data_IF_193490919765
#
_entry.id   IF_193490919765
#
_cell.length_a   1.000
_cell.length_b   1.000
_cell.length_c   1.000
_cell.angle_alpha   90.00
_cell.angle_beta   90.00
_cell.angle_gamma   90.00
#
_symmetry.space_group_name_H-M   'P 1'
#
loop_
_entity.id
_entity.type
_entity.pdbx_description
1 polymer ?
#
# COMPACT_ATOMS: atom_id res chain seq x y z
N UNK A 1 -23.80 20.09 -8.38
CA UNK A 1 -23.24 18.77 -7.55
C UNK A 1 -21.81 18.48 -7.79
N UNK A 2 -21.07 18.23 -6.67
CA UNK A 2 -20.01 16.79 -6.75
C UNK A 2 -20.50 16.01 -6.62
N UNK A 3 -19.63 14.73 -7.30
CA UNK A 3 -20.41 13.39 -7.25
C UNK A 3 -19.84 12.55 -5.92
N UNK A 4 -19.76 13.10 -5.00
CA UNK A 4 -19.30 12.60 -3.42
C UNK A 4 -20.51 13.19 -2.51
N UNK A 5 -20.71 14.22 -2.51
CA UNK A 5 -21.61 14.98 -1.40
C UNK A 5 -22.84 15.34 -2.34
N UNK A 6 -22.98 15.55 -3.16
CA UNK A 6 -24.31 16.07 -3.58
C UNK A 6 -24.37 17.67 -3.90
N UNK A 7 -23.31 18.23 -3.53
CA UNK A 7 -23.41 19.50 -2.88
C UNK A 7 -22.72 20.21 -4.53
N UNK A 8 -24.00 21.56 -4.91
CA UNK A 8 -23.27 22.46 -6.23
C UNK A 8 -22.36 23.05 -5.45
N UNK A 9 -21.37 23.34 -6.77
CA UNK A 9 -20.29 23.83 -7.25
C UNK A 9 -21.27 25.45 -6.96
N UNK A 10 -20.29 26.92 -6.07
CA UNK A 10 -20.72 28.33 -6.46
C UNK A 10 -19.25 28.28 -6.68
N UNK A 11 -19.54 29.31 -8.07
CA UNK A 11 -18.17 29.82 -8.47
C UNK A 11 -18.31 31.39 -8.26
N UNK A 12 -17.31 32.07 -7.10
CA UNK A 12 -17.11 33.23 -6.84
C UNK A 12 -15.98 34.18 -7.41
N UNK A 13 -15.02 33.48 -7.76
CA UNK A 13 -14.35 34.27 -8.74
C UNK A 13 -13.41 33.16 -9.20
N UNK A 14 -13.65 32.30 -9.61
CA UNK A 14 -13.27 31.13 -10.88
C UNK A 14 -14.27 30.86 -11.68
N UNK A 15 -13.93 30.57 -12.59
CA UNK A 15 -14.53 30.74 -13.62
C UNK A 15 -15.22 28.95 -14.40
N UNK A 16 -16.19 29.03 -14.88
CA UNK A 16 -16.65 27.25 -15.29
C UNK A 16 -15.89 26.97 -16.92
N UNK A 17 -14.92 26.09 -16.86
CA UNK A 17 -13.80 25.87 -17.82
C UNK A 17 -14.69 24.40 -18.81
N UNK A 18 -15.73 24.18 -17.96
CA UNK A 18 -16.55 22.59 -18.45
C UNK A 18 -18.16 23.11 -17.16
N UNK A 19 -19.68 22.48 -18.54
CA UNK A 19 -20.95 22.19 -17.45
C UNK A 19 -21.29 21.28 -17.58
N UNK A 20 -22.21 20.77 -16.93
CA UNK A 20 -23.03 19.58 -17.43
C UNK A 20 -23.91 19.74 -18.73
N UNK A 21 -23.91 19.06 -19.35
CA UNK A 21 -25.25 18.84 -20.17
C UNK A 21 -25.99 18.97 -20.07
N UNK A 22 -26.99 20.12 -20.62
CA UNK A 22 -28.39 20.34 -20.52
C UNK A 22 -28.35 21.41 -19.16
N UNK A 23 -27.31 22.01 -18.47
CA UNK A 23 -27.27 22.63 -17.72
C UNK A 23 -26.57 23.92 -17.47
N UNK A 24 -26.46 25.13 -16.26
CA UNK A 24 -25.66 26.08 -16.44
C UNK A 24 -24.61 25.75 -14.85
N UNK A 25 -24.80 24.61 -14.41
CA UNK A 25 -23.80 23.87 -13.42
C UNK A 25 -22.34 23.77 -13.81
N UNK A 26 -21.54 23.91 -13.41
CA UNK A 26 -20.11 23.91 -13.65
C UNK A 26 -19.94 22.56 -12.98
N UNK A 27 -19.08 21.88 -14.21
CA UNK A 27 -18.26 20.54 -14.02
C UNK A 27 -16.99 20.60 -13.52
N UNK A 28 -16.18 21.75 -14.51
CA UNK A 28 -15.03 21.97 -13.91
C UNK A 28 -14.98 23.72 -14.00
N UNK A 29 -14.71 23.62 -12.72
CA UNK A 29 -14.20 25.37 -12.48
C UNK A 29 -12.44 25.37 -12.59
N UNK A 30 -12.09 26.79 -13.36
CA UNK A 30 -10.86 26.94 -13.42
C UNK A 30 -10.56 28.73 -12.28
N UNK A 31 -9.71 28.78 -11.29
CA UNK A 31 -9.23 29.70 -10.88
C UNK A 31 -7.82 29.96 -11.52
N UNK A 32 -7.01 31.38 -11.17
CA UNK A 32 -5.88 31.62 -11.40
C UNK A 32 -5.66 31.59 -10.14
N UNK A 33 -4.27 31.46 -9.16
CA UNK A 33 -3.60 31.65 -8.58
C UNK A 33 -2.27 31.88 -8.59
N UNK A 34 -1.73 33.54 -8.68
CA UNK A 34 -0.29 34.09 -9.36
C UNK A 34 -0.16 33.70 -10.91
N UNK A 35 0.84 33.36 -10.84
CA UNK A 35 0.91 32.83 -12.80
C UNK A 35 0.28 31.50 -12.92
N UNK A 36 0.03 30.53 -11.95
CA UNK A 36 -0.70 29.41 -12.08
C UNK A 36 -2.29 29.40 -12.10
N UNK A 37 -2.26 28.14 -12.41
CA UNK A 37 -4.11 27.84 -12.87
C UNK A 37 -4.49 26.57 -11.91
N UNK A 38 -5.20 26.44 -11.60
CA UNK A 38 -6.10 25.57 -10.57
C UNK A 38 -7.35 25.15 -11.11
N UNK A 39 -7.43 23.64 -12.04
CA UNK A 39 -9.12 23.14 -12.09
C UNK A 39 -9.37 22.69 -10.99
N UNK A 40 -10.92 22.55 -10.83
CA UNK A 40 -11.43 22.20 -9.57
C UNK A 40 -12.89 20.58 -10.84
N UNK A 41 -12.71 19.71 -10.32
CA UNK A 41 -12.99 18.75 -11.20
C UNK A 41 -14.44 18.22 -10.20
N UNK A 42 -15.30 18.54 -10.32
CA UNK A 42 -16.46 18.02 -9.43
C UNK A 42 -17.46 16.80 -9.61
N UNK A 43 -17.19 16.14 -10.73
CA UNK A 43 -18.04 15.16 -11.69
C UNK A 43 -16.86 14.10 -11.62
N UNK A 44 -17.81 12.74 -11.34
CA UNK A 44 -17.12 11.38 -12.08
C UNK A 44 -17.49 11.36 -13.07
N UNK A 45 -16.03 11.38 -14.27
CA UNK A 45 -16.14 11.44 -15.63
C UNK A 45 -16.18 9.93 -16.09
N UNK A 46 -16.47 9.53 -17.15
CA UNK A 46 -16.18 8.24 -17.97
C UNK A 46 -14.80 8.74 -18.49
N UNK A 47 -13.91 7.36 -18.65
CA UNK A 47 -12.32 7.15 -19.05
C UNK A 47 -12.18 8.21 -20.58
N UNK A 48 -13.24 8.08 -21.00
CA UNK A 48 -13.43 9.16 -22.12
C UNK A 48 -13.08 10.19 -22.09
N UNK A 49 -14.38 10.36 -21.20
CA UNK A 49 -14.70 12.29 -21.07
C UNK A 49 -13.18 12.39 -20.21
N UNK A 50 -12.98 12.01 -19.20
CA UNK A 50 -11.66 12.47 -18.41
C UNK A 50 -10.36 12.62 -19.40
N UNK A 51 -9.93 11.51 -20.66
CA UNK A 51 -9.06 11.92 -21.48
C UNK A 51 -9.62 13.10 -22.30
N UNK A 52 -10.82 13.53 -22.75
CA UNK A 52 -10.64 14.81 -23.90
C UNK A 52 -10.76 15.77 -22.22
N UNK A 53 -10.85 15.76 -21.56
CA UNK A 53 -11.17 16.99 -20.40
C UNK A 53 -9.52 17.39 -20.11
N UNK A 54 -8.74 16.00 -19.44
CA UNK A 54 -7.31 16.50 -19.88
C UNK A 54 -6.43 16.54 -20.43
N UNK A 55 -6.91 15.79 -21.86
CA UNK A 55 -6.42 16.30 -23.11
C UNK A 55 -6.21 17.86 -23.76
N UNK A 56 -7.27 18.11 -23.20
CA UNK A 56 -7.66 20.10 -23.56
C UNK A 56 -7.17 20.64 -22.52
N UNK A 57 -7.25 20.32 -21.04
CA UNK A 57 -6.28 21.11 -20.33
C UNK A 57 -5.30 21.16 -20.37
N UNK A 58 -4.18 19.06 -20.71
CA UNK A 58 -2.75 19.66 -20.86
C UNK A 58 -2.27 20.65 -22.18
N UNK A 59 -3.06 20.57 -23.42
CA UNK A 59 -3.11 21.17 -24.49
C UNK A 59 -2.91 22.65 -24.59
N UNK A 60 -3.85 23.20 -23.45
CA UNK A 60 -3.77 24.73 -23.39
C UNK A 60 -2.57 25.26 -22.65
N UNK A 61 -2.05 24.66 -21.61
CA UNK A 61 -1.07 24.85 -21.15
C UNK A 61 0.37 24.09 -21.87
N UNK A 62 0.23 23.64 -23.15
CA UNK A 62 1.58 23.24 -23.84
C UNK A 62 2.57 21.92 -22.69
N UNK A 63 1.55 21.14 -21.92
CA UNK A 63 1.83 19.89 -21.66
C UNK A 63 1.65 18.49 -22.51
N UNK A 64 2.71 18.42 -22.89
CA UNK A 64 2.43 16.83 -24.17
C UNK A 64 2.87 15.73 -23.49
N UNK A 65 2.11 14.61 -24.16
CA UNK A 65 2.42 13.20 -22.88
C UNK A 65 4.47 12.68 -24.19
N UNK A 66 4.47 12.57 -23.17
CA UNK A 66 6.26 12.16 -23.48
C UNK A 66 6.47 10.81 -24.41
N UNK A 67 5.37 10.37 -24.34
CA UNK A 67 5.09 8.40 -25.13
C UNK A 67 4.04 8.72 -25.15
N UNK A 68 3.50 8.77 -26.43
CA UNK A 68 1.82 8.49 -26.77
C UNK A 68 1.59 6.91 -27.34
N UNK A 69 0.67 6.77 -26.64
CA UNK A 69 0.48 5.58 -27.55
C UNK A 69 -0.87 5.74 -27.81
N UNK A 70 -1.13 4.70 -29.04
CA UNK A 70 -2.19 4.59 -30.14
C UNK A 70 -3.45 4.13 -29.09
N UNK A 71 -4.88 4.76 -29.83
CA UNK A 71 -5.88 4.44 -28.44
C UNK A 71 -6.56 3.31 -28.77
N UNK A 72 -5.46 1.99 -29.50
CA UNK A 72 -5.84 0.70 -29.34
C UNK A 72 -5.35 -0.02 -28.10
N UNK A 73 -4.62 0.36 -27.43
CA UNK A 73 -4.18 0.25 -26.22
C UNK A 73 -4.92 1.61 -24.65
N UNK A 74 -5.82 1.43 -24.94
CA UNK A 74 -6.17 2.67 -23.98
C UNK A 74 -5.70 2.82 -22.34
N UNK A 75 -5.87 1.50 -21.98
CA UNK A 75 -4.75 1.42 -20.54
C UNK A 75 -3.20 1.15 -19.93
N UNK A 76 -2.23 1.90 -21.56
CA UNK A 76 -1.26 1.73 -21.55
C UNK A 76 -0.68 3.41 -20.38
N UNK A 77 0.13 2.50 -19.34
CA UNK A 77 1.07 3.96 -18.90
C UNK A 77 2.37 3.98 -19.30
N UNK A 78 2.40 5.32 -19.35
CA UNK A 78 3.83 5.78 -20.06
C UNK A 78 4.89 6.25 -19.42
N UNK A 79 5.92 6.47 -19.41
CA UNK A 79 7.09 7.52 -19.18
C UNK A 79 8.47 7.65 -19.82
N UNK A 80 9.40 8.34 -19.72
CA UNK A 80 10.48 8.68 -20.57
C UNK A 80 11.77 8.72 -18.80
N UNK A 81 12.23 8.13 -18.48
CA UNK A 81 13.39 8.41 -17.41
C UNK A 81 14.58 8.98 -18.14
N UNK A 82 15.47 9.55 -17.61
CA UNK A 82 16.38 10.34 -18.21
C UNK A 82 17.97 10.08 -17.52
N UNK A 83 18.92 9.69 -17.98
CA UNK A 83 20.47 10.03 -17.31
C UNK A 83 21.41 9.99 -17.87
N UNK A 84 22.05 11.20 -17.99
CA UNK A 84 23.22 11.93 -19.38
C UNK A 84 22.60 11.35 -21.03
N UNK A 85 22.93 10.93 -21.60
CA UNK A 85 22.59 10.89 -22.79
C UNK A 85 21.70 9.78 -23.58
N UNK A 86 21.48 8.16 -22.05
CA UNK A 86 20.48 7.59 -21.88
C UNK A 86 19.29 7.56 -21.33
N UNK A 87 18.03 7.14 -21.83
CA UNK A 87 16.55 7.13 -22.22
C UNK A 87 16.07 5.79 -21.96
N UNK A 88 15.25 5.50 -20.95
CA UNK A 88 14.59 4.66 -20.21
C UNK A 88 13.21 4.87 -20.63
N UNK A 89 12.32 4.29 -22.04
CA UNK A 89 11.06 4.41 -22.22
C UNK A 89 10.13 3.15 -21.41
N UNK A 90 9.15 3.63 -20.75
CA UNK A 90 8.52 2.47 -20.24
C UNK A 90 7.19 2.57 -20.60
N UNK A 91 6.50 1.54 -20.55
CA UNK A 91 4.82 1.26 -21.41
C UNK A 91 4.69 0.36 -20.27
N UNK A 92 3.76 0.55 -19.99
CA UNK A 92 2.79 -0.81 -18.77
C UNK A 92 1.54 -0.81 -18.96
N UNK A 93 1.01 -1.88 -19.70
CA UNK A 93 -0.41 -2.18 -20.29
C UNK A 93 -1.25 -2.60 -18.99
N UNK A 94 -2.07 -1.86 -17.72
CA UNK A 94 -3.03 -2.45 -17.65
C UNK A 94 -4.28 -3.09 -18.22
N UNK A 95 -4.55 -3.11 -19.04
CA UNK A 95 -5.45 -3.76 -19.90
C UNK A 95 -4.79 -5.56 -20.16
N UNK A 96 -6.22 -5.94 -21.20
CA UNK A 96 -5.51 -7.07 -21.64
C UNK A 96 -4.75 -6.48 -23.14
N UNK A 97 -3.88 -7.97 -23.95
CA UNK A 97 -3.10 -8.10 -24.40
C UNK A 97 -3.26 -7.14 -25.51
N UNK A 98 -2.54 -6.36 -25.94
CA UNK A 98 -2.48 -5.23 -27.28
C UNK A 98 -1.51 -5.28 -28.27
N UNK A 99 -1.99 -4.89 -29.37
CA UNK A 99 -1.00 -4.50 -30.53
C UNK A 99 -1.02 -2.38 -30.40
N UNK A 100 -0.11 -2.19 -30.40
CA UNK A 100 -0.14 -0.37 -30.70
C UNK A 100 1.28 -0.33 -31.25
N UNK A 101 0.96 1.27 -31.36
CA UNK A 101 2.00 2.11 -31.64
C UNK A 101 2.12 3.07 -30.66
N UNK A 102 3.36 2.96 -30.38
CA UNK A 102 4.16 4.33 -29.31
C UNK A 102 4.84 5.09 -30.31
N UNK A 103 5.02 6.99 -29.86
CA UNK A 103 5.62 7.83 -30.30
C UNK A 103 6.80 8.27 -29.55
N UNK A 104 7.71 8.81 -29.99
CA UNK A 104 8.33 9.50 -28.74
C UNK A 104 8.86 11.04 -29.46
N UNK A 105 7.81 12.16 -29.48
CA UNK A 105 7.93 13.46 -30.46
C UNK A 105 9.37 13.91 -30.20
N UNK A 106 9.14 14.46 -28.20
CA UNK A 106 10.94 14.98 -28.18
C UNK A 106 12.15 14.39 -28.38
N UNK A 107 11.94 12.67 -29.02
CA UNK A 107 12.98 12.10 -29.84
C UNK A 107 14.11 13.14 -29.65
N UNK A 108 15.48 13.36 -29.24
CA UNK A 108 16.81 14.10 -29.70
C UNK A 108 17.00 13.41 -31.08
N UNK A 109 17.64 14.28 -31.67
CA UNK A 109 18.20 14.85 -32.90
C UNK A 109 19.77 13.53 -32.61
N UNK A 110 19.67 12.59 -33.62
CA UNK A 110 21.01 11.72 -33.87
C UNK A 110 20.33 10.55 -34.13
N UNK A 111 21.31 9.34 -33.94
CA UNK A 111 20.84 7.72 -34.27
C UNK A 111 21.13 7.35 -32.68
N UNK A 112 20.15 5.83 -32.31
CA UNK A 112 20.39 5.56 -31.19
C UNK A 112 20.10 4.07 -31.54
N UNK A 113 20.70 2.93 -30.38
CA UNK A 113 20.34 2.06 -30.23
C UNK A 113 19.11 1.44 -29.05
N UNK A 114 18.77 1.04 -29.65
CA UNK A 114 16.67 0.50 -28.61
C UNK A 114 17.23 -0.50 -28.24
N UNK A 115 16.93 -1.17 -27.82
CA UNK A 115 16.69 -2.37 -26.82
C UNK A 115 15.69 -2.89 -25.83
N UNK A 116 15.43 -4.07 -25.66
CA UNK A 116 14.53 -4.50 -24.34
C UNK A 116 15.56 -4.30 -23.47
N UNK A 117 15.24 -4.04 -22.12
CA UNK A 117 16.04 -3.62 -21.27
C UNK A 117 16.46 -5.24 -20.07
N UNK A 118 15.51 -6.02 -20.28
CA UNK A 118 15.68 -7.19 -19.96
C UNK A 118 16.44 -8.35 -20.14
N UNK A 119 16.00 -8.33 -21.84
CA UNK A 119 16.75 -9.33 -22.36
C UNK A 119 18.18 -8.86 -23.23
N UNK A 120 18.07 -7.74 -22.81
CA UNK A 120 19.65 -6.38 -23.71
C UNK A 120 19.32 -6.93 -25.38
N UNK A 121 18.06 -7.58 -25.98
CA UNK A 121 18.08 -7.62 -27.12
C UNK A 121 17.94 -6.44 -28.12
N UNK A 122 18.49 -6.39 -29.76
CA UNK A 122 17.79 -5.04 -30.61
C UNK A 122 16.56 -5.48 -30.20
N UNK A 123 15.56 -4.40 -30.09
CA UNK A 123 13.98 -3.98 -30.38
C UNK A 123 13.99 -4.14 -31.55
N UNK A 124 12.56 -5.36 -32.10
CA UNK A 124 12.74 -5.75 -33.09
C UNK A 124 13.01 -5.69 -34.34
N UNK A 125 14.20 -6.40 -33.86
CA UNK A 125 15.32 -6.92 -34.61
C UNK A 125 16.49 -5.60 -35.06
N UNK A 126 15.89 -4.21 -35.02
CA UNK A 126 16.83 -3.16 -35.60
C UNK A 126 17.78 -2.30 -34.72
N UNK A 127 19.08 -2.66 -35.72
CA UNK A 127 20.14 -1.85 -34.74
C UNK A 127 19.92 -0.68 -34.11
N UNK A 128 19.43 -0.17 -35.35
CA UNK A 128 19.59 1.87 -34.83
C UNK A 128 18.52 2.52 -35.32
N UNK A 129 18.21 3.48 -34.78
CA UNK A 129 16.82 4.05 -34.93
C UNK A 129 17.48 5.48 -34.78
N UNK A 130 16.38 6.19 -35.88
CA UNK A 130 16.53 7.89 -35.70
C UNK A 130 15.89 8.26 -35.14
N UNK A 131 16.13 9.69 -35.08
CA UNK A 131 14.76 10.81 -34.22
C UNK A 131 13.52 10.66 -34.83
N UNK A 132 13.93 10.23 -36.06
CA UNK A 132 12.30 10.43 -37.28
C UNK A 132 11.45 9.36 -37.06
N UNK A 133 12.21 7.97 -36.90
CA UNK A 133 11.90 6.60 -36.48
C UNK A 133 10.82 6.88 -35.24
N UNK A 134 11.28 7.46 -34.12
CA UNK A 134 10.54 7.69 -32.74
C UNK A 134 9.52 8.47 -32.84
N UNK A 135 9.71 9.72 -34.22
CA UNK A 135 8.54 11.02 -34.45
C UNK A 135 7.15 9.89 -35.27
N UNK A 136 7.59 9.14 -35.91
CA UNK A 136 7.00 8.54 -36.82
C UNK A 136 6.01 7.37 -36.15
N UNK A 137 6.67 6.66 -35.31
CA UNK A 137 6.04 5.74 -34.16
C UNK A 137 6.61 4.14 -34.14
N UNK A 138 6.59 3.52 -32.94
CA UNK A 138 7.44 2.47 -33.26
C UNK A 138 6.22 1.36 -32.74
N UNK A 139 5.76 -0.26 -33.61
CA UNK A 139 4.65 -0.87 -33.47
C UNK A 139 5.00 -1.70 -32.59
N UNK A 140 4.39 -1.86 -31.21
CA UNK A 140 4.81 -2.59 -30.56
C UNK A 140 3.85 -4.13 -29.87
N UNK A 141 3.93 -4.83 -29.20
CA UNK A 141 2.86 -6.07 -28.46
C UNK A 141 2.95 -5.62 -27.67
N UNK A 142 1.88 -5.24 -26.24
CA UNK A 142 2.08 -4.95 -24.57
C UNK A 142 1.16 -6.15 -24.33
N UNK A 143 1.91 -7.05 -23.25
CA UNK A 143 1.32 -7.98 -22.80
C UNK A 143 0.40 -7.14 -21.54
N UNK A 144 -0.66 -8.09 -21.31
CA UNK A 144 -1.55 -7.55 -20.24
C UNK A 144 -0.69 -7.52 -18.43
N UNK A 145 -0.64 -6.62 -18.12
CA UNK A 145 -0.02 -6.24 -16.77
C UNK A 145 1.74 -6.50 -16.13
N UNK A 146 2.09 -6.70 -17.74
CA UNK A 146 3.62 -6.66 -18.19
C UNK A 146 4.16 -5.43 -18.48
N UNK A 147 4.95 -4.94 -17.78
CA UNK A 147 5.73 -3.37 -18.39
C UNK A 147 6.54 -3.94 -19.86
N UNK A 148 6.77 -3.46 -20.66
CA UNK A 148 7.83 -3.10 -21.57
C UNK A 148 8.66 -1.98 -21.46
N UNK A 149 10.08 -2.47 -21.05
CA UNK A 149 11.00 -1.36 -20.45
C UNK A 149 12.38 -1.24 -21.79
N UNK A 150 12.10 -0.32 -22.47
CA UNK A 150 13.01 -0.34 -23.33
C UNK A 150 14.49 1.01 -23.03
N UNK A 151 15.50 0.35 -23.61
CA UNK A 151 16.77 0.87 -23.74
C UNK A 151 17.35 1.88 -24.30
N UNK A 152 16.99 3.06 -25.01
CA UNK A 152 17.29 4.19 -25.83
C UNK A 152 18.93 4.89 -25.29
N UNK A 153 20.07 4.68 -25.91
CA UNK A 153 21.62 4.97 -25.87
C UNK A 153 21.47 5.53 -27.37
N UNK A 154 22.85 6.51 -27.40
CA UNK A 154 23.46 6.91 -28.79
C UNK A 154 24.13 5.63 -29.48
N UNK A 155 24.07 5.81 -30.90
CA UNK A 155 24.26 4.68 -31.27
C UNK A 155 25.64 4.11 -31.31
N UNK A 156 26.90 5.10 -31.34
CA UNK A 156 28.11 5.52 -31.04
C UNK A 156 28.63 5.39 -29.48
N UNK A 157 27.69 5.21 -28.48
CA UNK A 157 27.96 5.03 -26.95
C UNK A 157 28.51 3.43 -26.46
N UNK A 158 29.18 3.45 -25.59
CA UNK A 158 29.43 2.33 -25.35
C UNK A 158 27.60 1.95 -24.35
N UNK A 159 27.61 0.81 -25.44
CA UNK A 159 26.32 0.05 -24.51
C UNK A 159 26.05 0.05 -23.16
N UNK A 160 25.24 0.40 -22.42
CA UNK A 160 25.01 -0.04 -20.94
C UNK A 160 24.19 -2.05 -20.65
N UNK A 161 24.84 -2.51 -19.90
CA UNK A 161 24.50 -3.91 -20.07
C UNK A 161 24.00 -3.67 -18.25
N UNK A 162 22.71 -4.48 -18.28
CA UNK A 162 22.13 -4.46 -17.25
C UNK A 162 22.35 -6.04 -16.71
N UNK A 163 23.21 -6.41 -16.35
CA UNK A 163 24.01 -8.40 -16.05
C UNK A 163 23.60 -8.17 -14.91
N UNK A 164 23.69 -7.38 -14.05
CA UNK A 164 23.18 -7.35 -12.21
C UNK A 164 22.88 -6.27 -11.89
N UNK A 165 21.25 -6.14 -10.49
CA UNK A 165 21.27 -5.27 -9.81
C UNK A 165 22.26 -4.86 -9.28
N UNK A 166 22.48 -3.90 -8.42
CA UNK A 166 23.54 -3.25 -7.49
C UNK A 166 23.05 -4.20 -6.17
N UNK A 167 24.56 -3.88 -5.35
CA UNK A 167 24.55 -4.94 -4.16
C UNK A 167 23.17 -4.11 -3.46
N UNK A 168 23.35 -2.66 -3.51
CA UNK A 168 22.29 -2.35 -2.50
C UNK A 168 20.57 -2.84 -3.18
N UNK A 169 20.47 -3.19 -4.16
CA UNK A 169 19.25 -3.38 -4.84
C UNK A 169 18.87 -4.73 -4.37
N UNK A 170 20.37 -5.84 -4.31
CA UNK A 170 19.97 -6.85 -4.08
C UNK A 170 19.91 -7.30 -2.27
N UNK A 171 20.45 -6.36 -1.47
CA UNK A 171 20.19 -6.51 -0.39
C UNK A 171 18.62 -5.45 0.04
N UNK A 172 18.24 -5.22 -0.62
CA UNK A 172 16.86 -4.69 -0.60
C UNK A 172 15.78 -5.86 -1.23
N UNK A 173 15.73 -6.54 -2.16
CA UNK A 173 15.65 -7.67 -2.76
C UNK A 173 15.48 -9.09 -1.43
N UNK A 174 16.28 -8.97 -1.34
CA UNK A 174 16.84 -10.12 0.18
C UNK A 174 15.63 -9.72 1.48
N UNK A 175 14.98 -8.88 1.60
CA UNK A 175 14.48 -8.33 2.76
C UNK A 175 13.04 -8.64 2.27
N UNK A 176 12.81 -9.00 1.11
CA UNK A 176 11.24 -9.68 0.45
C UNK A 176 11.49 -11.05 0.67
N UNK A 177 12.61 -11.31 0.20
CA UNK A 177 12.39 -12.84 -0.20
C UNK A 177 12.87 -13.67 1.31
N UNK A 178 14.00 -13.10 2.38
CA UNK A 178 14.19 -13.85 2.92
C UNK A 178 13.85 -12.76 4.55
N UNK A 179 14.32 -13.67 5.28
CA UNK A 179 14.00 -13.19 7.24
C UNK A 179 15.01 -13.53 8.00
N UNK A 180 16.19 -12.87 8.69
CA UNK A 180 17.23 -13.86 8.77
C UNK A 180 16.66 -14.17 10.30
N UNK A 181 17.33 -15.27 10.46
CA UNK A 181 17.21 -16.57 11.66
C UNK A 181 17.45 -16.04 12.77
N UNK A 182 16.03 -15.94 13.57
CA UNK A 182 16.14 -15.18 14.96
C UNK A 182 15.41 -16.19 16.07
N UNK A 183 15.28 -15.50 17.54
CA UNK A 183 14.81 -16.19 18.03
C UNK A 183 13.34 -16.26 18.05
N UNK A 184 12.63 -15.28 18.12
CA UNK A 184 11.45 -14.67 17.80
C UNK A 184 11.08 -14.96 16.38
N UNK A 185 10.32 -16.25 16.04
CA UNK A 185 9.64 -16.45 15.09
C UNK A 185 8.41 -15.84 14.96
N UNK A 186 8.22 -15.05 13.84
CA UNK A 186 6.39 -14.40 13.77
C UNK A 186 6.10 -15.01 12.12
N UNK A 187 4.86 -15.40 12.13
CA UNK A 187 3.97 -15.89 10.79
C UNK A 187 3.02 -14.51 10.75
N UNK A 188 3.12 -14.25 9.76
CA UNK A 188 1.77 -13.76 9.07
C UNK A 188 1.08 -13.92 8.06
N UNK A 189 0.17 -14.11 8.40
CA UNK A 189 -1.29 -14.81 7.20
C UNK A 189 -0.56 -13.86 5.54
N UNK A 190 -1.50 -13.73 5.03
CA UNK A 190 -0.94 -13.25 3.96
C UNK A 190 -2.21 -14.18 2.70
N UNK A 191 -2.78 -15.75 2.78
CA UNK A 191 -3.41 -16.64 2.62
C UNK A 191 -4.66 -15.11 1.57
N UNK A 192 -5.01 -15.68 0.51
CA UNK A 192 -6.10 -15.08 -0.94
C UNK A 192 -6.04 -13.76 -0.84
N UNK A 193 -7.22 -13.80 0.63
CA UNK A 193 -7.64 -12.46 0.76
C UNK A 193 -6.80 -11.57 1.98
N UNK A 194 -5.52 -11.91 2.41
CA UNK A 194 -4.99 -11.03 3.63
C UNK A 194 -3.94 -10.58 2.66
N UNK A 195 -3.46 -9.18 2.12
CA UNK A 195 -2.69 -8.67 1.10
C UNK A 195 -1.86 -7.87 2.01
N UNK A 196 -1.60 -7.69 3.54
CA UNK A 196 -0.27 -7.32 3.65
C UNK A 196 0.66 -8.26 4.10
N UNK A 197 1.73 -8.48 3.53
CA UNK A 197 2.18 -9.75 3.09
C UNK A 197 4.26 -8.29 3.80
N UNK A 198 4.91 -9.46 3.66
CA UNK A 198 6.24 -8.46 3.98
C UNK A 198 6.20 -6.86 3.03
N UNK A 199 6.41 -7.56 1.52
CA UNK A 199 6.20 -6.69 0.82
C UNK A 199 5.24 -5.43 1.40
N UNK A 200 4.44 -5.51 1.71
CA UNK A 200 3.46 -4.02 2.23
C UNK A 200 3.97 -3.53 3.13
N UNK A 201 4.32 -4.13 4.21
CA UNK A 201 4.81 -3.77 5.54
C UNK A 201 6.93 -3.36 5.43
N UNK A 202 7.35 -2.95 4.32
CA UNK A 202 8.63 -3.49 4.53
C UNK A 202 9.50 -2.79 5.30
N UNK A 203 9.05 -1.52 5.94
CA UNK A 203 9.71 -0.63 7.21
C UNK A 203 9.45 -1.29 8.44
N UNK A 204 7.94 -1.75 8.54
CA UNK A 204 7.92 -3.05 9.83
C UNK A 204 8.85 -4.06 9.90
N UNK A 205 8.81 -4.93 8.82
CA UNK A 205 9.12 -6.29 8.81
C UNK A 205 11.38 -5.61 9.04
N UNK A 206 11.57 -4.86 8.35
CA UNK A 206 13.15 -4.57 8.29
C UNK A 206 13.22 -3.85 9.95
N UNK A 207 12.54 -2.84 10.20
CA UNK A 207 12.54 -2.83 12.15
C UNK A 207 12.45 -3.75 12.63
N UNK A 208 11.42 -4.62 13.07
CA UNK A 208 11.43 -6.01 13.52
C UNK A 208 12.59 -6.74 13.19
N UNK A 209 12.91 -7.03 12.15
CA UNK A 209 14.26 -8.17 12.04
C UNK A 209 15.40 -7.26 12.40
N UNK A 210 15.81 -5.95 12.76
CA UNK A 210 16.90 -5.30 13.25
C UNK A 210 16.55 -5.43 14.71
N UNK A 211 15.62 -6.07 15.31
CA UNK A 211 15.21 -6.10 16.53
C UNK A 211 14.77 -7.77 17.24
N UNK A 212 15.41 -8.57 16.18
CA UNK A 212 15.47 -9.35 16.41
C UNK A 212 14.46 -10.57 16.27
N UNK A 213 13.40 -10.27 15.82
CA UNK A 213 12.37 -10.86 15.02
C UNK A 213 13.08 -11.64 13.46
N UNK A 214 12.18 -13.16 13.53
CA UNK A 214 12.31 -14.00 12.30
C UNK A 214 11.03 -13.28 11.50
N UNK A 215 10.20 -12.51 10.58
CA UNK A 215 9.30 -12.55 9.97
C UNK A 215 8.83 -13.37 8.37
N UNK A 216 8.18 -14.68 9.21
CA UNK A 216 7.79 -15.41 7.66
C UNK A 216 6.48 -15.06 7.46
N UNK A 217 5.88 -15.19 5.85
CA UNK A 217 4.85 -14.97 5.11
C UNK A 217 3.97 -16.43 4.44
N UNK A 218 3.11 -16.17 4.82
CA UNK A 218 2.05 -17.60 4.88
C UNK A 218 1.23 -17.16 3.31
N UNK A 219 1.07 -17.65 2.04
CA UNK A 219 0.16 -16.72 0.64
C UNK A 219 -0.25 -18.04 0.54
N UNK A 220 -0.70 -19.48 0.58
CA UNK A 220 -2.09 -19.48 -0.11
C UNK A 220 -2.26 -20.81 0.77
N UNK A 221 -4.27 -21.16 1.10
CA UNK A 221 -4.47 -23.06 1.19
C UNK A 221 -5.60 -22.65 0.22
N UNK A 222 -5.52 -24.15 -0.48
CA UNK A 222 -6.23 -25.45 -0.29
C UNK A 222 -5.84 -26.40 -0.40
N UNK A 223 -6.65 -27.90 0.44
CA UNK A 223 -6.87 -29.02 0.15
C UNK A 223 -5.63 -29.70 -0.08
N UNK A 224 -5.66 -30.47 1.64
CA UNK A 224 -4.46 -31.12 1.93
C UNK A 224 -2.75 -30.88 2.15
N UNK A 225 -2.84 -29.97 1.57
CA UNK A 225 -0.96 -29.35 1.87
C UNK A 225 -1.15 -27.68 1.36
N UNK A 226 -0.47 -27.30 2.04
CA UNK A 226 0.53 -25.35 2.52
C UNK A 226 1.29 -25.27 1.54
N UNK A 227 1.17 -24.41 0.60
CA UNK A 227 2.49 -23.90 -0.21
C UNK A 227 2.97 -22.83 0.31
N UNK A 228 4.41 -22.54 0.88
CA UNK A 228 4.61 -21.02 1.21
C UNK A 228 5.93 -21.13 0.47
N UNK A 229 6.17 -19.55 0.52
CA UNK A 229 7.89 -18.88 -0.48
C UNK A 229 8.82 -19.67 0.27
N UNK A 230 8.69 -20.42 1.26
CA UNK A 230 10.02 -20.91 2.04
C UNK A 230 9.42 -22.62 2.87
N UNK A 231 8.16 -22.52 3.58
CA UNK A 231 8.23 -23.55 4.15
C UNK A 231 6.99 -24.22 4.59
N UNK A 232 6.44 -25.16 3.91
CA UNK A 232 4.55 -25.79 4.49
C UNK A 232 4.20 -25.70 6.01
N UNK A 233 2.99 -25.05 6.13
CA UNK A 233 2.82 -24.59 7.57
C UNK A 233 1.76 -25.69 8.10
N UNK A 234 1.71 -27.07 8.28
CA UNK A 234 1.24 -28.47 8.86
C UNK A 234 0.39 -27.72 10.48
N UNK A 235 0.10 -28.68 10.99
CA UNK A 235 -0.21 -28.19 11.97
C UNK A 235 1.09 -28.30 13.07
N UNK A 236 2.24 -28.74 12.63
CA UNK A 236 3.08 -28.97 13.12
C UNK A 236 4.15 -27.73 12.98
N UNK A 237 3.29 -26.50 12.52
CA UNK A 237 4.58 -25.65 12.39
C UNK A 237 4.22 -24.54 13.38
N UNK A 238 2.97 -24.16 13.39
CA UNK A 238 2.07 -23.00 14.40
C UNK A 238 3.39 -23.09 15.84
N UNK A 239 3.61 -24.41 16.41
CA UNK A 239 4.16 -24.73 17.50
C UNK A 239 5.52 -23.97 17.14
N UNK A 240 6.38 -23.78 16.08
CA UNK A 240 7.57 -23.29 16.11
C UNK A 240 7.30 -21.74 15.88
N UNK A 241 6.53 -21.35 15.94
CA UNK A 241 6.43 -19.82 16.03
C UNK A 241 5.60 -19.12 17.62
N UNK A 242 6.21 -18.19 17.28
CA UNK A 242 6.18 -17.31 18.66
C UNK A 242 4.65 -16.13 19.01
N UNK A 243 4.20 -15.50 17.74
CA UNK A 243 3.51 -14.84 16.80
C UNK A 243 2.95 -15.00 15.74
N UNK A 244 1.75 -15.25 15.89
CA UNK A 244 0.90 -15.30 14.60
C UNK A 244 0.08 -14.10 14.23
N UNK A 245 0.29 -13.81 12.97
CA UNK A 245 -0.38 -12.18 12.36
C UNK A 245 -1.36 -12.71 11.92
N UNK A 246 -2.95 -12.26 11.62
CA UNK A 246 -3.81 -12.11 10.73
C UNK A 246 -4.00 -10.58 10.65
N UNK A 247 -3.76 -10.19 9.15
CA UNK A 247 -4.15 -8.46 9.67
C UNK A 247 -5.38 -8.74 8.06
N UNK A 248 -5.98 -7.43 8.08
CA UNK A 248 -7.12 -7.06 6.80
C UNK A 248 -7.11 -7.23 5.74
N UNK A 249 -7.81 -7.25 4.89
CA UNK A 249 -7.73 -7.17 3.56
C UNK A 249 -7.90 -5.72 2.60
N UNK A 250 -7.87 -5.78 1.55
CA UNK A 250 -8.53 -4.55 0.98
C UNK A 250 -9.27 -4.94 0.12
N UNK A 251 -9.26 -6.29 -0.56
CA UNK A 251 -9.82 -7.21 -1.82
C UNK A 251 -10.12 -8.55 -0.97
N UNK A 252 -11.69 -8.26 -0.54
CA UNK A 252 -12.73 -9.25 0.23
C UNK A 252 -12.20 -9.71 1.73
N UNK A 253 -13.25 -10.63 2.12
CA UNK A 253 -13.16 -11.13 3.16
C UNK A 253 -12.67 -12.52 3.27
N UNK A 254 -11.93 -13.22 4.14
CA UNK A 254 -11.37 -14.47 4.35
C UNK A 254 -12.51 -15.28 5.09
N UNK A 255 -13.28 -16.08 4.63
CA UNK A 255 -13.73 -17.27 5.70
C UNK A 255 -13.09 -18.03 6.14
N UNK A 256 -12.73 -18.40 7.43
CA UNK A 256 -12.38 -19.02 8.90
C UNK A 256 -13.08 -19.99 8.93
N UNK A 257 -12.30 -21.58 8.94
CA UNK A 257 -13.20 -22.39 9.38
C UNK A 257 -12.59 -23.11 10.55
N UNK A 258 -13.58 -23.25 11.13
CA UNK A 258 -13.82 -23.27 12.76
C UNK A 258 -12.47 -24.51 13.12
N UNK A 259 -12.51 -25.19 13.02
CA UNK A 259 -10.84 -26.01 12.74
C UNK A 259 -9.82 -24.97 13.24
N UNK A 260 -9.71 -23.89 12.06
CA UNK A 260 -8.77 -23.24 11.68
C UNK A 260 -8.50 -22.28 13.10
N UNK A 261 -9.87 -21.70 13.25
CA UNK A 261 -10.26 -21.03 14.49
C UNK A 261 -9.68 -21.65 15.90
N UNK A 262 -9.81 -23.05 16.11
CA UNK A 262 -9.57 -23.46 17.37
C UNK A 262 -8.48 -24.25 17.38
N UNK A 263 -7.60 -24.30 16.10
CA UNK A 263 -6.31 -24.54 16.27
C UNK A 263 -5.54 -22.94 16.85
N UNK A 264 -5.91 -22.23 16.26
CA UNK A 264 -5.18 -20.68 16.98
C UNK A 264 -5.34 -20.30 17.85
N UNK A 265 -6.98 -20.60 18.54
CA UNK A 265 -7.14 -20.76 20.11
C UNK A 265 -6.06 -21.45 20.85
N UNK A 266 -5.79 -22.81 20.62
CA UNK A 266 -4.85 -23.54 21.18
C UNK A 266 -3.17 -22.94 21.17
N UNK A 267 -3.24 -22.95 20.41
CA UNK A 267 -1.53 -21.92 19.88
C UNK A 267 -1.89 -20.78 21.46
N UNK A 268 -2.58 -20.16 21.17
CA UNK A 268 -2.79 -18.96 22.20
C UNK A 268 -3.13 -19.60 23.70
N UNK A 269 -3.39 -20.57 23.76
CA UNK A 269 -3.84 -21.15 24.95
C UNK A 269 -2.17 -21.57 25.87
N UNK A 270 -1.69 -22.60 24.61
CA UNK A 270 -0.49 -22.53 25.07
C UNK A 270 0.79 -21.85 25.30
N UNK A 271 0.68 -20.64 24.88
CA UNK A 271 1.56 -19.73 24.81
C UNK A 271 1.63 -18.63 23.93
N UNK A 272 1.55 -19.34 22.41
CA UNK A 272 1.59 -18.85 21.58
C UNK A 272 0.48 -17.19 21.83
N UNK A 273 1.07 -16.15 20.49
CA UNK A 273 1.21 -14.44 20.79
C UNK A 273 0.52 -14.34 19.41
N UNK A 274 -0.84 -13.35 19.57
CA UNK A 274 -1.74 -13.22 18.34
C UNK A 274 -2.23 -12.09 17.85
N UNK A 275 -1.52 -10.98 17.19
CA UNK A 275 -2.23 -10.08 16.47
C UNK A 275 -3.14 -10.17 15.69
N UNK A 276 -4.41 -9.72 15.72
CA UNK A 276 -5.10 -9.53 15.01
C UNK A 276 -6.03 -7.65 14.61
N UNK A 277 -5.72 -7.53 13.51
CA UNK A 277 -5.88 -6.32 12.41
C UNK A 277 -7.20 -6.49 11.67
N UNK A 278 -7.88 -5.48 11.79
CA UNK A 278 -8.75 -5.56 10.91
C UNK A 278 -8.81 -4.48 9.88
N UNK A 279 -9.26 -3.81 8.92
CA UNK A 279 -9.33 -2.78 8.29
C UNK A 279 -11.15 -2.43 7.92
N UNK A 280 -11.35 -1.55 8.17
CA UNK A 280 -12.12 -0.44 7.23
C UNK A 280 -12.43 0.41 6.85
N UNK A 281 -11.29 0.12 5.90
CA UNK A 281 -11.22 1.87 4.59
C UNK A 281 -12.27 2.01 3.84
N UNK A 282 -12.62 2.88 3.03
CA UNK A 282 -13.41 3.14 1.99
C UNK A 282 -12.04 3.83 0.73
N UNK A 283 -11.58 2.50 0.07
CA UNK A 283 -10.26 3.30 -1.22
C UNK A 283 -11.20 3.36 -2.14
N UNK A 284 -10.65 3.84 -3.48
CA UNK A 284 -10.86 4.17 -5.17
C UNK A 284 -11.49 3.02 -5.51
N UNK A 285 -10.89 1.90 -4.58
CA UNK A 285 -11.53 0.56 -5.32
C UNK A 285 -12.74 -0.26 -4.45
N UNK A 286 -13.35 0.32 -3.55
CA UNK A 286 -14.59 0.00 -2.85
C UNK A 286 -14.55 -0.21 -1.55
N UNK A 287 -15.50 -0.88 -0.93
CA UNK A 287 -15.65 -1.05 0.29
C UNK A 287 -14.83 -1.88 0.99
N UNK A 288 -13.03 -1.67 1.49
CA UNK A 288 -12.68 -2.64 2.53
C UNK A 288 -13.63 -3.13 4.02
N UNK A 289 -14.30 -4.68 4.11
CA UNK A 289 -14.55 -4.12 5.28
C UNK A 289 -13.89 -6.17 5.47
N UNK A 290 -13.83 -6.47 6.41
CA UNK A 290 -12.88 -7.62 7.11
C UNK A 290 -14.00 -8.48 8.29
N UNK A 291 -15.09 -8.21 8.27
CA UNK A 291 -16.06 -8.32 9.31
C UNK A 291 -16.38 -10.06 9.42
N UNK A 292 -16.88 -10.73 8.48
CA UNK A 292 -17.24 -12.02 8.74
C UNK A 292 -16.17 -13.19 8.92
N UNK A 293 -14.86 -13.11 8.46
CA UNK A 293 -13.64 -13.83 8.49
C UNK A 293 -13.19 -13.79 9.93
N UNK A 294 -13.36 -12.50 10.60
CA UNK A 294 -12.33 -12.64 11.93
C UNK A 294 -12.67 -12.20 13.16
N UNK A 295 -14.10 -11.92 12.68
CA UNK A 295 -15.65 -12.00 14.27
C UNK A 295 -15.76 -12.89 14.50
N UNK A 296 -15.65 -14.33 14.19
CA UNK A 296 -15.41 -15.69 14.55
C UNK A 296 -14.27 -16.12 15.09
N UNK A 297 -13.00 -15.56 14.78
CA UNK A 297 -12.06 -15.52 15.50
C UNK A 297 -12.05 -15.37 16.54
N UNK A 298 -12.38 -13.34 16.80
CA UNK A 298 -12.26 -12.46 17.37
C UNK A 298 -13.68 -13.20 19.12
N UNK A 299 -14.38 -13.72 18.44
CA UNK A 299 -15.73 -14.61 19.32
C UNK A 299 -14.86 -15.17 20.44
N UNK A 300 -14.30 -15.83 20.35
CA UNK A 300 -13.77 -16.94 21.46
C UNK A 300 -12.30 -16.49 21.82
N UNK A 301 -12.70 -14.93 22.38
CA UNK A 301 -11.60 -14.22 22.94
C UNK A 301 -12.53 -13.26 23.74
N UNK A 302 -13.88 -13.31 23.50
CA UNK A 302 -14.78 -12.24 23.86
C UNK A 302 -14.81 -10.92 23.50
N UNK A 303 -13.70 -10.64 21.94
CA UNK A 303 -13.64 -9.14 21.45
C UNK A 303 -14.69 -9.06 20.11
N UNK A 304 -15.69 -8.31 19.89
CA UNK A 304 -16.44 -8.13 18.72
C UNK A 304 -15.69 -6.86 18.17
N UNK A 305 -15.78 -6.99 16.42
CA UNK A 305 -15.34 -5.68 15.78
C UNK A 305 -16.75 -5.46 15.12
N UNK A 306 -16.70 -3.77 14.93
CA UNK A 306 -17.94 -3.09 14.73
C UNK A 306 -17.50 -2.97 13.22
N UNK A 307 -18.35 -2.68 12.44
CA UNK A 307 -18.68 -2.23 11.05
C UNK A 307 -18.55 -0.38 11.12
N UNK A 308 -18.77 0.26 12.55
CA UNK A 308 -18.26 1.79 13.14
C UNK A 308 -16.96 2.24 12.68
N UNK A 309 -16.89 2.74 11.42
CA UNK A 309 -15.47 3.84 11.04
C UNK A 309 -15.39 4.94 12.82
N UNK A 310 -14.15 4.96 12.77
CA UNK A 310 -13.76 6.38 13.28
C UNK A 310 -13.45 7.34 12.46
N UNK A 311 -14.18 8.44 12.30
CA UNK A 311 -13.79 10.04 11.87
C UNK A 311 -13.35 10.73 12.98
N UNK A 312 -12.80 10.94 12.56
CA UNK A 312 -11.62 12.61 13.47
C UNK A 312 -12.06 13.91 12.31
N UNK A 313 -12.67 14.49 13.21
CA UNK A 313 -13.46 15.52 12.42
C UNK A 313 -11.86 17.00 12.32
N UNK A 314 -10.97 16.79 13.70
CA UNK A 314 -9.98 17.47 14.02
C UNK A 314 -8.46 17.53 13.33
N UNK A 315 -8.14 16.04 13.50
CA UNK A 315 -7.15 15.47 12.97
C UNK A 315 -6.84 14.51 12.28
N UNK A 316 -6.73 14.85 11.16
CA UNK A 316 -6.39 14.11 10.17
C UNK A 316 -5.39 14.22 9.11
N UNK A 317 -5.28 12.94 8.01
CA UNK A 317 -4.17 13.51 6.72
C UNK A 317 -5.21 13.10 5.79
N UNK A 318 -4.49 14.02 4.45
CA UNK A 318 -5.31 14.16 3.22
C UNK A 318 -6.61 14.37 2.98
N UNK A 319 -7.22 15.54 3.69
CA UNK A 319 -8.60 16.00 3.84
C UNK A 319 -9.64 15.11 4.18
N UNK A 320 -9.14 13.25 4.93
CA UNK A 320 -10.13 12.41 4.55
C UNK A 320 -10.34 11.95 5.93
N UNK A 321 -11.63 12.49 7.00
CA UNK A 321 -11.52 12.38 8.27
C UNK A 321 -11.29 10.90 8.69
N UNK A 322 -11.36 9.88 8.15
CA UNK A 322 -11.08 8.56 8.18
C UNK A 322 -9.73 7.94 8.62
N UNK A 323 -9.05 8.86 8.00
CA UNK A 323 -7.72 8.82 8.31
C UNK A 323 -6.83 9.49 9.42
N UNK A 324 -7.54 9.79 10.50
CA UNK A 324 -7.45 10.42 11.73
C UNK A 324 -6.17 9.46 12.27
N UNK A 325 -5.91 10.97 13.35
CA UNK A 325 -4.36 10.31 14.34
C UNK A 325 -5.74 10.19 15.84
N UNK A 326 -5.26 9.62 16.83
CA UNK A 326 -4.98 9.19 17.87
C UNK A 326 -4.45 9.71 18.96
N UNK A 327 -4.55 10.27 20.22
CA UNK A 327 -3.68 10.45 21.25
C UNK A 327 -3.65 8.97 22.31
N UNK A 328 -2.63 8.92 22.52
CA UNK A 328 -2.15 7.72 23.17
C UNK A 328 -1.59 7.95 24.42
N UNK A 329 -2.12 7.11 25.95
CA UNK A 329 -1.93 7.31 26.85
C UNK A 329 -1.00 6.61 27.53
N UNK A 330 0.23 6.74 27.84
CA UNK A 330 1.14 6.00 28.42
C UNK A 330 0.09 4.67 29.64
N UNK A 331 0.07 3.85 29.70
CA UNK A 331 -1.19 3.14 30.57
C UNK A 331 -0.51 1.25 30.49
N UNK A 332 0.36 0.95 29.28
CA UNK A 332 0.81 -0.37 29.52
C UNK A 332 2.12 -0.63 28.37
N UNK A 333 3.02 -1.35 28.73
CA UNK A 333 4.02 -1.57 28.35
C UNK A 333 3.84 -1.29 26.74
N UNK A 334 2.80 -1.67 25.98
CA UNK A 334 2.58 -1.32 24.17
C UNK A 334 2.66 0.12 24.03
N UNK A 335 2.19 1.03 24.83
CA UNK A 335 2.15 2.01 24.71
C UNK A 335 3.23 3.26 25.54
N UNK A 336 4.25 2.34 25.79
CA UNK A 336 5.11 3.45 25.94
C UNK A 336 6.12 3.98 25.12
N UNK A 337 5.85 5.26 25.93
CA UNK A 337 7.25 6.59 24.78
C UNK A 337 5.80 6.55 23.01
N UNK A 338 4.88 5.76 23.26
CA UNK A 338 3.80 6.29 22.24
C UNK A 338 2.67 7.28 22.55
N UNK A 339 2.84 8.55 21.81
CA UNK A 339 2.15 9.68 22.11
C UNK A 339 1.09 9.58 21.27
N UNK A 340 1.05 9.47 19.85
CA UNK A 340 0.23 9.66 18.98
C UNK A 340 0.05 8.35 17.79
N UNK A 341 -0.96 8.27 17.61
CA UNK A 341 -0.90 6.98 16.12
C UNK A 341 -1.71 7.23 15.12
N UNK A 342 -1.23 6.81 14.12
CA UNK A 342 -1.79 7.55 13.14
C UNK A 342 -2.59 6.32 12.53
N UNK A 343 -3.75 6.31 11.61
CA UNK A 343 -4.64 5.27 11.40
C UNK A 343 -5.20 5.81 10.15
N UNK A 344 -5.07 4.85 9.13
CA UNK A 344 -5.89 5.01 8.06
C UNK A 344 -7.10 4.16 7.66
N UNK A 345 -8.04 4.10 8.70
CA UNK A 345 -9.23 3.12 8.32
C UNK A 345 -9.56 2.47 9.85
N UNK A 346 -10.18 2.93 11.02
CA UNK A 346 -10.29 2.62 12.36
C UNK A 346 -11.41 1.88 12.53
N UNK A 347 -11.66 0.70 12.88
CA UNK A 347 -12.63 0.40 13.42
C UNK A 347 -13.11 0.31 15.17
N UNK A 348 -13.98 0.37 15.52
CA UNK A 348 -14.69 0.17 16.77
C UNK A 348 -14.65 -1.26 17.48
N UNK A 349 -13.49 -1.61 18.32
CA UNK A 349 -13.85 -2.72 19.03
C UNK A 349 -14.60 -2.63 20.44
N UNK A 350 -15.08 -3.75 20.49
CA UNK A 350 -15.90 -4.07 21.99
C UNK A 350 -15.55 -5.62 22.59
N UNK A 351 -15.46 -5.93 23.73
CA UNK A 351 -15.38 -6.11 24.61
C UNK A 351 -16.49 -7.37 25.63
N UNK A 352 -16.69 -8.15 25.32
CA UNK A 352 -17.95 -8.90 25.93
C UNK A 352 -17.61 -9.70 26.54
N UNK A 353 -17.97 -9.93 28.11
CA UNK A 353 -17.06 -11.01 29.25
C UNK A 353 -15.83 -11.43 28.70
N UNK A 354 -15.20 -10.40 28.32
CA UNK A 354 -13.56 -10.40 27.86
C UNK A 354 -12.73 -10.00 29.09
N UNK A 355 -10.99 -10.40 29.58
CA UNK A 355 -10.36 -9.59 29.93
C UNK A 355 -9.65 -8.43 29.35
N UNK A 356 -9.90 -8.14 27.95
CA UNK A 356 -9.21 -7.46 27.48
C UNK A 356 -9.23 -6.08 27.77
N UNK A 357 -8.57 -5.20 27.87
CA UNK A 357 -8.01 -3.68 27.99
C UNK A 357 -7.71 -3.11 26.59
N UNK A 358 -8.73 -1.48 26.99
CA UNK A 358 -8.30 -0.65 25.91
C UNK A 358 -6.93 0.17 26.38
N UNK A 359 -6.71 -0.12 24.97
CA UNK A 359 -5.17 0.61 25.24
C UNK A 359 -5.12 2.04 24.48
N UNK A 360 -5.69 2.08 23.06
CA UNK A 360 -6.17 3.13 22.64
C UNK A 360 -8.08 3.59 22.51
N UNK A 361 -8.37 4.84 22.67
CA UNK A 361 -9.85 4.96 22.42
C UNK A 361 -9.66 6.34 21.52
N UNK A 362 -10.65 6.48 20.69
CA UNK A 362 -11.19 7.28 20.08
C UNK A 362 -11.20 8.65 20.73
N UNK A 363 -10.87 9.60 20.00
CA UNK A 363 -10.75 11.26 20.87
C UNK A 363 -12.21 11.47 21.42
N UNK A 364 -12.25 13.23 22.22
CA UNK A 364 -13.58 13.74 22.04
C UNK A 364 -13.91 14.14 20.75
N UNK A 365 -13.43 14.43 19.71
CA UNK A 365 -13.92 15.37 18.47
C UNK A 365 -14.05 14.25 17.12
N UNK A 366 -14.01 12.91 17.97
CA UNK A 366 -13.89 11.45 17.16
C UNK A 366 -15.13 11.34 17.31
N UNK A 367 -15.57 10.65 16.09
CA UNK A 367 -17.55 9.75 15.84
C UNK A 367 -17.02 8.73 15.84
N UNK A 368 -17.42 7.40 16.60
CA UNK A 368 -18.23 7.77 17.73
C UNK A 368 -16.66 8.17 18.80
N UNK A 369 -16.85 9.11 20.00
CA UNK A 369 -16.09 9.50 21.20
C UNK A 369 -16.04 8.21 21.65
N UNK A 370 -14.51 8.28 22.68
CA UNK A 370 -14.40 7.65 23.78
C UNK A 370 -14.39 5.63 23.32
N UNK A 371 -14.87 5.50 22.20
CA UNK A 371 -14.51 4.18 21.42
C UNK A 371 -13.17 3.53 21.54
N UNK A 372 -12.85 2.04 22.11
CA UNK A 372 -12.54 1.46 21.82
C UNK A 372 -11.85 0.70 20.53
N UNK A 373 -10.30 1.09 20.06
CA UNK A 373 -10.08 0.80 18.87
C UNK A 373 -8.52 0.38 18.87
N UNK A 374 -8.04 -0.10 19.85
CA UNK A 374 -7.34 -1.07 20.28
C UNK A 374 -7.27 -1.73 21.47
N UNK A 375 -7.37 -2.65 21.59
CA UNK A 375 -7.37 -3.72 22.95
C UNK A 375 -6.25 -4.79 23.15
N UNK A 376 -5.57 -5.00 24.40
CA UNK A 376 -4.81 -6.34 24.70
C UNK A 376 -5.21 -6.82 25.26
N UNK A 377 -5.46 -8.43 25.83
CA UNK A 377 -5.23 -9.39 26.89
C UNK A 377 -4.46 -10.57 26.40
N UNK A 378 -3.96 -11.28 27.92
CA UNK A 378 -3.67 -12.45 27.97
C UNK A 378 -4.42 -13.60 28.16
N UNK A 379 -4.32 -14.63 27.33
CA UNK A 379 -5.36 -15.80 26.87
C UNK A 379 -4.69 -16.87 27.64
N UNK A 380 -5.21 -17.43 28.61
CA UNK A 380 -4.41 -18.97 28.65
C UNK A 380 -3.07 -18.81 28.59
N UNK A 381 -1.44 -19.37 28.61
CA UNK A 381 -0.40 -18.97 28.60
C UNK A 381 -0.10 -17.62 27.51
N UNK A 382 -1.16 -16.96 26.66
CA UNK A 382 -0.55 -16.43 25.49
C UNK A 382 -0.77 -15.03 25.56
N UNK A 383 -0.78 -13.96 24.65
CA UNK A 383 -0.93 -12.88 24.46
C UNK A 383 -1.69 -12.40 23.35
N UNK A 384 -2.72 -11.73 23.32
CA UNK A 384 -3.19 -11.22 22.00
C UNK A 384 -3.25 -9.70 21.68
N UNK A 385 -3.57 -9.01 20.80
CA UNK A 385 -3.46 -7.73 20.60
C UNK A 385 -4.47 -7.62 19.66
N UNK A 386 -5.39 -6.78 19.18
CA UNK A 386 -6.37 -6.43 18.30
C UNK A 386 -6.43 -5.19 18.12
N UNK A 387 -6.52 -4.72 16.47
CA UNK A 387 -6.44 -3.32 16.35
C UNK A 387 -7.71 -3.26 15.46
N UNK A 388 -8.12 -2.12 15.42
CA UNK A 388 -9.03 -1.63 14.28
C UNK A 388 -8.49 -1.46 13.16
N UNK A 389 -7.89 -1.22 12.15
CA UNK A 389 -6.64 -1.08 11.41
C UNK A 389 -5.38 -1.95 11.18
N UNK A 390 -4.93 -2.22 9.71
CA UNK A 390 -4.28 -2.60 9.60
C UNK A 390 -3.12 -2.16 8.33
N UNK A 391 -3.92 -0.75 7.85
CA UNK A 391 -2.89 -0.44 6.78
C UNK A 391 -1.48 0.85 7.74
N UNK A 392 -2.06 1.09 8.68
CA UNK A 392 -0.83 1.69 9.54
C UNK A 392 0.13 0.90 9.45
N UNK A 393 0.46 -0.27 9.28
CA UNK A 393 1.79 -1.46 9.08
C UNK A 393 2.22 -1.07 7.57
N UNK A 394 1.91 -0.21 6.47
CA UNK A 394 2.49 0.33 5.47
C UNK A 394 3.78 1.38 5.89
N UNK A 395 4.69 1.11 4.79
CA UNK A 395 6.11 2.37 4.92
C UNK A 395 5.61 3.73 5.46
N UNK A 396 4.56 4.57 4.84
CA UNK A 396 4.25 5.39 4.62
C UNK A 396 4.08 6.14 6.21
N UNK A 397 2.52 5.07 6.25
CA UNK A 397 2.35 5.11 8.00
C UNK A 397 3.04 4.85 8.78
N UNK A 398 3.89 3.99 8.65
CA UNK A 398 5.05 3.57 9.80
C UNK A 398 6.02 5.05 10.20
N UNK A 399 5.95 5.86 9.21
CA UNK A 399 6.82 7.15 9.50
C UNK A 399 5.76 8.18 10.18
N UNK A 400 4.57 8.06 10.63
CA UNK A 400 3.67 8.97 11.14
C UNK A 400 2.96 8.84 12.46
N UNK A 401 3.27 10.11 12.99
CA UNK A 401 3.20 9.65 14.49
C UNK A 401 4.33 9.26 15.59
N UNK A 402 3.71 8.20 16.03
CA UNK A 402 4.66 7.16 17.03
C UNK A 402 4.33 5.85 16.47
N UNK A 403 4.48 5.47 15.43
CA UNK A 403 3.64 4.34 14.94
C UNK A 403 4.54 3.34 14.65
N UNK A 404 5.70 3.42 14.84
CA UNK A 404 6.85 2.55 14.28
C UNK A 404 7.34 1.95 15.67
N UNK A 405 6.91 3.15 16.76
CA UNK A 405 7.20 2.64 18.23
C UNK A 405 6.26 2.05 18.85
N UNK A 406 4.89 2.05 18.31
CA UNK A 406 3.73 1.42 18.63
C UNK A 406 3.94 -0.10 18.06
N UNK A 407 4.33 -0.04 16.90
CA UNK A 407 4.57 -1.71 16.26
C UNK A 407 5.90 -2.50 17.20
N UNK A 408 6.67 -1.51 17.25
CA UNK A 408 7.98 -2.58 18.50
C UNK A 408 7.49 -2.70 19.49
N UNK A 409 6.72 -2.19 19.98
CA UNK A 409 5.97 -2.19 21.67
C UNK A 409 5.35 -3.26 21.52
N UNK A 410 3.79 -3.65 20.79
CA UNK A 410 3.60 -4.51 20.60
C UNK A 410 4.04 -5.84 20.20
N UNK A 411 5.33 -5.78 19.01
CA UNK A 411 5.54 -7.30 19.36
C UNK A 411 6.36 -7.60 20.08
N UNK A 412 7.47 -6.70 21.40
CA UNK A 412 7.82 -7.32 22.57
C UNK A 412 6.78 -7.51 23.05
N UNK A 413 6.18 -6.77 23.64
CA UNK A 413 5.15 -7.41 24.18
C UNK A 413 4.44 -8.82 23.78
N UNK A 414 3.90 -9.00 22.76
CA UNK A 414 3.96 -10.57 22.08
C UNK A 414 4.51 -11.46 22.62
N UNK A 415 6.01 -11.07 22.36
CA UNK A 415 7.13 -12.02 22.68
C UNK A 415 7.39 -12.29 24.04
N UNK A 416 6.91 -11.21 25.08
CA UNK A 416 7.40 -11.17 26.58
C UNK A 416 8.46 -10.82 26.55
N UNK A 417 9.15 -9.54 25.91
CA UNK A 417 10.26 -8.84 25.94
C UNK A 417 10.01 -7.31 26.23
N UNK A 418 8.79 -7.29 26.97
CA UNK A 418 8.45 -5.99 27.48
C UNK A 418 9.57 -5.26 28.33
N UNK A 419 10.58 -5.77 28.87
CA UNK A 419 11.82 -5.14 29.38
C UNK A 419 12.82 -4.50 28.65
N UNK A 420 12.53 -5.22 27.25
CA UNK A 420 13.74 -4.72 26.49
C UNK A 420 13.18 -3.46 25.63
N UNK A 421 11.91 -2.51 25.61
CA UNK A 421 11.58 -1.98 25.14
C UNK A 421 12.01 -0.38 25.94
N UNK A 422 12.81 -0.11 24.21
CA UNK A 422 12.94 1.55 24.22
C UNK A 422 12.62 2.11 23.41
N UNK A 423 12.28 3.65 23.96
CA UNK A 423 11.98 4.74 22.99
C UNK A 423 13.14 5.13 21.66
N UNK A 424 12.49 4.85 20.45
CA UNK A 424 13.02 5.06 19.21
C UNK A 424 13.68 6.33 18.46
N UNK A 425 15.11 6.44 18.64
CA UNK A 425 15.63 7.68 18.08
C UNK A 425 14.56 8.16 16.71
N UNK A 426 14.40 9.29 16.77
CA UNK A 426 13.59 9.95 15.51
C UNK A 426 14.62 9.05 13.96
N UNK A 427 15.57 9.49 14.30
CA UNK A 427 16.77 9.07 13.03
C UNK A 427 16.46 7.94 12.72
N UNK A 428 16.42 6.93 13.52
CA UNK A 428 16.08 5.16 13.33
C UNK A 428 14.99 4.96 13.01
N UNK A 429 14.00 5.80 12.97
CA UNK A 429 12.32 5.71 12.26
C UNK A 429 12.73 6.14 10.54
N UNK A 430 13.34 7.56 10.42
CA UNK A 430 13.75 7.92 9.14
C UNK A 430 14.51 6.58 9.14
N UNK A 431 15.45 6.06 9.09
CA UNK A 431 16.52 4.55 8.26
C UNK A 431 15.45 4.07 7.93
N UNK A 432 14.91 3.43 8.56
CA UNK A 432 13.50 2.45 8.15
C UNK A 432 12.45 2.58 7.37
N UNK A 433 12.04 4.24 6.82
CA UNK A 433 11.26 5.04 6.33
C UNK A 433 12.16 5.12 4.61
N UNK A 434 13.07 5.47 4.62
CA UNK A 434 14.26 5.89 3.87
C UNK A 434 14.42 4.96 2.70
N UNK A 435 13.43 4.91 1.86
CA UNK A 435 13.79 4.06 0.46
C UNK A 435 14.03 5.39 -0.38
N UNK A 436 14.41 6.08 -0.70
CA UNK A 436 14.90 6.93 -1.19
C UNK A 436 15.72 6.48 -1.91
N UNK A 437 15.92 6.51 -3.50
CA UNK A 437 17.19 6.44 -4.35
C UNK A 437 17.94 7.31 -4.36
N UNK A 438 18.84 7.66 -3.44
CA UNK A 438 19.78 8.50 -4.32
C UNK A 438 20.40 8.55 -5.65
#
# INVERSE_FOLDING_TARGET
SDGATGRNISLRSAKAAAVFTGTDSPAISLNRVGSGKVYYLAAEFSPDALRSVFGSILGENAISENLPVDKTAPYVETGVFTKGNDRVLYLHNWGGDAKTVFRYPAAPDGLFTLRDAESGQPFAGKKEWSSQDFKNGIAVTLSAHSPLVLLMQPAQASQRIFSRLSSAHEKKLELLHHSPQNRIRVLVSAAKAEQMTKVRMLTAVQMLENNGFEINTLLDAPKTEMTVCTDHILREKLDSYKIFITLGSCIGDRKWKQEEVNLIKKFVENGGSLLVSANLAVGPHGWTANRSGKGVLLKEFGIELSEVNIKNASDYIIEFPLFGAFNVSEKHPITTGVKRFQSLGMSVLSAQNSPAVPLILSGASCEPADAPVMMALEYGKGRIVVMGDSQWLQPEIMAMGDNAQLCLNIFKWLAREENSIRVLAKEKIIEYTDYSIK
#
